data_IF_039141481620
#
_entry.id   IF_039141481620
#
_cell.length_a   1.000
_cell.length_b   1.000
_cell.length_c   1.000
_cell.angle_alpha   90.00
_cell.angle_beta   90.00
_cell.angle_gamma   90.00
#
_symmetry.space_group_name_H-M   'P 1'
#
loop_
_entity.id
_entity.type
_entity.pdbx_description
1 polymer ?
#
# COMPACT_ATOMS: atom_id res chain seq x y z
N UNK A 1 6.27 7.10 -17.19
CA UNK A 1 6.84 6.81 -15.99
C UNK A 1 6.19 5.92 -15.04
N UNK A 2 6.64 4.70 -14.61
CA UNK A 2 5.49 4.07 -13.72
C UNK A 2 4.86 4.23 -12.76
N UNK A 3 5.54 5.09 -12.13
CA UNK A 3 5.11 5.90 -11.00
C UNK A 3 3.61 6.55 -11.09
N UNK A 4 3.75 7.32 -12.54
CA UNK A 4 2.79 7.65 -12.96
C UNK A 4 1.19 6.63 -12.87
N UNK A 5 1.44 5.79 -13.54
CA UNK A 5 0.58 4.61 -14.24
C UNK A 5 0.00 4.08 -12.74
N UNK A 6 1.07 4.07 -12.02
CA UNK A 6 0.59 3.55 -10.12
C UNK A 6 -0.24 4.01 -9.54
N UNK A 7 0.04 5.41 -9.84
CA UNK A 7 -0.90 6.34 -9.28
C UNK A 7 -2.24 6.54 -10.22
N UNK A 8 -2.36 6.35 -11.03
CA UNK A 8 -3.51 6.34 -11.93
C UNK A 8 -4.26 5.21 -11.24
N UNK A 9 -3.72 4.15 -10.80
CA UNK A 9 -3.91 2.81 -10.61
C UNK A 9 -4.52 2.73 -9.46
N UNK A 10 -4.15 3.36 -8.34
CA UNK A 10 -4.45 3.46 -6.64
C UNK A 10 -5.49 4.36 -7.05
N UNK A 11 -5.52 5.74 -7.51
CA UNK A 11 -6.52 6.41 -7.43
C UNK A 11 -7.53 5.89 -7.98
N UNK A 12 -7.51 5.66 -9.65
CA UNK A 12 -8.75 4.27 -10.03
C UNK A 12 -9.42 3.83 -9.13
N UNK A 13 -8.48 2.93 -8.69
CA UNK A 13 -8.97 2.00 -7.25
C UNK A 13 -9.75 2.57 -6.22
N UNK A 14 -9.52 4.07 -5.37
CA UNK A 14 -10.11 4.52 -4.54
C UNK A 14 -11.51 5.59 -5.71
N UNK A 15 -11.67 5.70 -6.76
CA UNK A 15 -12.55 6.49 -7.28
C UNK A 15 -13.45 5.20 -7.25
N UNK A 16 -13.18 3.68 -7.93
CA UNK A 16 -14.41 2.48 -7.49
C UNK A 16 -14.83 1.91 -6.47
N UNK A 17 -13.80 2.23 -5.32
CA UNK A 17 -14.31 2.25 -3.84
C UNK A 17 -15.65 2.87 -3.42
N UNK A 18 -15.36 4.51 -4.02
CA UNK A 18 -16.42 5.39 -3.90
C UNK A 18 -17.56 4.63 -4.73
N UNK A 19 -17.64 4.20 -5.82
CA UNK A 19 -18.83 3.70 -6.48
C UNK A 19 -18.47 4.08 -7.88
N UNK A 20 -17.86 5.17 -8.17
CA UNK A 20 -17.29 6.08 -9.56
C UNK A 20 -16.48 5.08 -10.48
N UNK A 21 -16.61 4.58 -11.26
CA UNK A 21 -16.07 4.33 -12.21
C UNK A 21 -15.59 3.10 -12.69
N UNK A 22 -15.12 2.04 -13.43
CA UNK A 22 -13.90 1.07 -13.80
C UNK A 22 -12.80 1.18 -13.30
N UNK A 23 -12.66 0.23 -12.42
CA UNK A 23 -11.04 -0.10 -11.91
C UNK A 23 -11.11 -1.51 -12.36
N UNK A 24 -9.59 -1.74 -12.81
CA UNK A 24 -9.32 -2.97 -13.72
C UNK A 24 -8.28 -3.41 -13.02
N UNK A 25 -7.69 -4.61 -11.78
CA UNK A 25 -7.00 -5.57 -11.42
C UNK A 25 -5.75 -4.98 -12.47
N UNK A 26 -4.16 -5.25 -12.21
CA UNK A 26 -3.05 -4.95 -12.81
C UNK A 26 -2.63 -5.67 -12.34
N UNK A 27 -1.87 -7.00 -12.43
CA UNK A 27 -1.22 -7.45 -11.28
C UNK A 27 0.58 -6.90 -11.91
N UNK A 28 0.93 -6.42 -12.69
CA UNK A 28 2.25 -5.72 -13.49
C UNK A 28 2.21 -4.48 -12.41
N UNK A 29 1.15 -3.56 -12.33
CA UNK A 29 1.44 -2.65 -11.41
C UNK A 29 1.16 -2.70 -10.12
N UNK A 30 0.54 -3.97 -9.42
CA UNK A 30 0.43 -4.08 -8.52
C UNK A 30 2.36 -4.64 -7.73
N UNK A 31 2.54 -5.75 -8.49
CA UNK A 31 4.07 -5.84 -8.28
C UNK A 31 5.05 -4.79 -8.22
N UNK A 32 4.63 -4.06 -8.83
CA UNK A 32 5.63 -3.39 -9.39
C UNK A 32 5.35 -2.21 -8.12
N UNK A 33 4.30 -1.97 -7.53
CA UNK A 33 3.60 -0.77 -5.91
C UNK A 33 4.45 -1.74 -4.96
N UNK A 34 4.16 -3.04 -5.01
CA UNK A 34 4.97 -3.71 -4.08
C UNK A 34 6.42 -3.98 -3.71
N UNK A 35 6.76 -3.61 -4.90
CA UNK A 35 8.58 -3.37 -5.05
C UNK A 35 9.20 -1.92 -4.48
N UNK A 36 8.28 -0.71 -4.78
CA UNK A 36 8.58 0.40 -4.76
C UNK A 36 8.00 1.50 -3.77
N UNK A 37 6.88 0.89 -3.42
CA UNK A 37 5.83 1.43 -2.27
C UNK A 37 7.04 2.28 -1.33
N UNK A 38 8.10 1.91 -1.08
CA UNK A 38 8.73 2.42 -0.17
C UNK A 38 10.07 3.31 -0.46
N UNK A 39 9.95 3.98 -1.50
CA UNK A 39 11.05 4.82 -2.16
C UNK A 39 10.00 6.66 -2.58
N UNK A 40 10.53 7.28 -1.82
CA UNK A 40 9.95 8.43 -2.03
C UNK A 40 9.94 8.97 -3.15
N UNK A 41 11.00 8.76 -3.66
CA UNK A 41 11.75 9.58 -5.41
C UNK A 41 10.33 8.69 -6.56
N UNK A 42 10.08 7.09 -6.49
CA UNK A 42 9.02 7.07 -6.85
C UNK A 42 7.29 6.89 -6.32
N UNK A 43 7.24 6.93 -5.33
CA UNK A 43 5.74 6.98 -4.52
C UNK A 43 5.89 7.99 -4.19
N UNK A 44 5.03 9.47 -4.51
CA UNK A 44 4.79 10.30 -3.37
C UNK A 44 3.79 10.37 -2.40
N UNK A 45 4.14 11.25 -1.33
CA UNK A 45 3.13 10.60 -0.28
C UNK A 45 1.87 10.45 -0.53
N UNK A 46 1.42 11.47 -1.03
CA UNK A 46 -0.12 11.16 -1.37
C UNK A 46 -0.30 10.04 -2.31
N UNK A 47 0.32 9.07 -3.06
CA UNK A 47 -0.09 8.23 -3.67
C UNK A 47 0.30 7.05 -2.69
N UNK A 48 1.27 7.34 -1.96
CA UNK A 48 1.57 6.18 -0.32
C UNK A 48 0.38 6.17 -0.19
N UNK A 49 -0.16 6.86 0.61
CA UNK A 49 -1.51 6.92 1.69
C UNK A 49 -2.55 6.40 1.11
N UNK A 50 -3.13 6.54 -0.58
CA UNK A 50 -3.83 5.96 -1.29
C UNK A 50 -3.46 4.51 -1.77
N UNK A 51 -2.57 3.89 -1.85
CA UNK A 51 -2.42 2.86 -1.69
C UNK A 51 -1.61 2.01 -0.80
N UNK A 52 -1.74 2.75 0.64
CA UNK A 52 -1.98 1.89 1.98
C UNK A 52 -3.47 1.48 2.17
N UNK A 53 -3.84 2.70 1.73
CA UNK A 53 -5.69 2.28 1.70
C UNK A 53 -6.26 1.37 1.08
N UNK A 54 -5.57 1.19 -0.35
CA UNK A 54 -5.79 0.04 -1.43
C UNK A 54 -5.29 -1.33 -0.58
N UNK A 55 -4.46 -1.32 0.09
CA UNK A 55 -4.07 -2.42 0.73
C UNK A 55 -4.69 -2.89 1.82
N UNK A 56 -5.49 -2.05 2.71
CA UNK A 56 -6.57 -1.87 3.95
C UNK A 56 -7.19 -3.55 3.44
N UNK A 57 -8.15 -3.04 2.59
CA UNK A 57 -9.13 -4.68 1.95
C UNK A 57 -8.18 -5.24 1.49
N UNK A 58 -7.26 -5.64 0.95
CA UNK A 58 -6.65 -7.08 0.55
C UNK A 58 -6.10 -7.96 1.67
N UNK A 59 -6.89 -8.81 1.69
CA UNK A 59 -7.11 -10.58 2.45
C UNK A 59 -6.10 -11.29 1.73
N UNK A 60 -5.47 -12.21 2.96
CA UNK A 60 -4.65 -13.47 2.24
C UNK A 60 -2.74 -12.95 1.57
N UNK A 61 -2.51 -13.46 0.74
CA UNK A 61 -1.19 -13.64 0.55
C UNK A 61 -0.33 -12.16 -0.01
N UNK A 62 -1.16 -11.24 -0.75
CA UNK A 62 -0.83 -10.23 -1.20
C UNK A 62 -0.60 -9.01 0.13
N UNK A 63 -1.52 -9.12 1.44
CA UNK A 63 -1.11 -8.19 2.41
C UNK A 63 -0.14 -9.16 3.31
N UNK A 64 0.27 -10.47 3.42
CA UNK A 64 1.22 -10.73 4.18
C UNK A 64 2.49 -10.78 2.92
N UNK A 65 2.48 -10.28 2.20
CA UNK A 65 3.96 -10.82 1.18
C UNK A 65 4.00 -9.18 1.14
N UNK A 66 3.08 -8.11 1.60
CA UNK A 66 3.64 -6.39 1.31
C UNK A 66 3.99 -6.13 2.97
N UNK A 67 3.72 -7.05 4.20
CA UNK A 67 4.19 -6.72 5.46
C UNK A 67 5.37 -7.58 5.25
N UNK A 68 5.75 -8.81 5.14
CA UNK A 68 6.88 -9.06 4.82
C UNK A 68 7.56 -8.40 4.30
N UNK A 69 7.77 -8.02 3.05
CA UNK A 69 8.40 -6.67 2.20
C UNK A 69 8.35 -5.50 3.28
N UNK A 70 7.84 -4.92 4.12
CA UNK A 70 8.02 -4.03 4.46
C UNK A 70 8.73 -4.24 5.74
N UNK A 71 8.52 -5.85 6.31
CA UNK A 71 9.56 -5.87 7.08
C UNK A 71 11.18 -5.83 7.06
N UNK A 72 11.14 -6.33 5.59
CA UNK A 72 12.50 -6.80 5.29
C UNK A 72 13.12 -5.29 4.85
N UNK A 73 12.31 -3.96 4.32
CA UNK A 73 12.66 -2.77 4.32
C UNK A 73 12.25 -1.86 5.17
N UNK A 74 11.81 -2.30 6.18
CA UNK A 74 12.72 -1.51 7.83
C UNK A 74 13.43 -1.88 8.32
N UNK A 75 14.11 -3.05 7.93
CA UNK A 75 15.47 -3.43 7.99
C UNK A 75 16.90 -2.97 7.80
N UNK A 76 16.44 -2.46 5.81
CA UNK A 76 17.41 -2.18 5.85
C UNK A 76 18.04 -0.50 6.12
N UNK A 77 19.06 -0.05 5.14
CA UNK A 77 19.99 0.92 5.86
C UNK A 77 19.29 2.54 5.02
N UNK A 78 17.89 2.11 4.17
CA UNK A 78 17.57 3.57 4.26
C UNK A 78 16.32 3.84 4.97
N UNK A 79 16.58 4.96 5.57
CA UNK A 79 15.73 5.57 6.74
C UNK A 79 13.80 6.09 5.80
N UNK A 80 14.12 6.20 5.53
CA UNK A 80 12.84 6.91 4.70
C UNK A 80 12.09 5.67 4.29
N UNK A 81 12.49 4.58 3.21
CA UNK A 81 12.14 3.41 2.91
C UNK A 81 11.68 2.71 4.73
N UNK A 82 12.31 3.04 5.49
CA UNK A 82 11.97 1.83 6.47
C UNK A 82 10.87 2.84 7.41
N UNK A 83 11.23 3.79 7.53
CA UNK A 83 10.11 5.05 8.28
C UNK A 83 8.87 4.65 7.38
N UNK A 84 8.78 4.65 5.94
CA UNK A 84 7.20 3.98 5.44
C UNK A 84 7.10 2.65 5.54
N UNK A 85 7.89 1.59 5.67
CA UNK A 85 7.66 0.53 6.01
C UNK A 85 6.90 0.26 7.19
N UNK A 86 7.62 0.65 8.33
CA UNK A 86 7.27 0.72 9.13
C UNK A 86 5.97 1.47 9.83
N UNK A 87 5.66 2.57 9.29
CA UNK A 87 3.91 2.60 8.81
C UNK A 87 2.88 2.07 8.38
N UNK A 88 3.52 1.03 7.49
CA UNK A 88 2.76 0.06 6.72
C UNK A 88 2.90 -1.03 7.71
N UNK A 89 3.45 -1.42 8.97
CA UNK A 89 3.08 -2.48 9.73
C UNK A 89 2.51 -1.56 10.65
N UNK A 90 2.54 -0.33 11.11
CA UNK A 90 1.54 0.32 12.45
C UNK A 90 0.01 -0.19 11.72
N UNK A 91 -0.38 0.07 10.10
CA UNK A 91 -1.46 0.24 9.95
C UNK A 91 -1.79 -1.11 9.40
N UNK A 92 -0.87 -2.12 8.83
CA UNK A 92 -0.94 -3.51 8.32
C UNK A 92 -0.54 -4.62 9.23
N UNK A 93 -1.09 -4.49 10.62
CA UNK A 93 -0.27 -5.49 11.81
C UNK A 93 -0.57 -7.31 11.01
N UNK A 94 0.62 -7.78 11.05
CA UNK A 94 0.87 -9.39 10.29
C UNK A 94 0.13 -10.13 11.40
N UNK A 95 -1.12 -10.50 10.49
CA UNK A 95 -1.83 -11.29 11.63
C UNK A 95 -2.41 -11.55 12.69
N UNK A 96 -2.40 -10.59 13.40
CA UNK A 96 -3.21 -10.60 14.71
C UNK A 96 -4.40 -8.94 14.70
N UNK A 97 -5.68 -8.94 14.49
CA UNK A 97 -6.59 -8.36 14.99
C UNK A 97 -7.29 -7.79 13.55
N UNK A 98 -8.11 -8.59 13.02
CA UNK A 98 -9.69 -8.59 12.50
C UNK A 98 -10.40 -8.03 13.35
N UNK A 99 -10.06 -7.33 14.74
CA UNK A 99 -10.17 -6.96 16.52
C UNK A 99 -10.10 -6.13 16.78
N UNK A 100 -9.82 -4.74 16.24
CA UNK A 100 -9.82 -3.50 16.48
C UNK A 100 -9.10 -2.29 15.43
N UNK A 101 -10.34 -1.26 15.01
CA UNK A 101 -11.05 0.07 16.05
C UNK A 101 -11.75 0.13 14.57
N UNK A 102 -13.75 -0.34 15.38
CA UNK A 102 -13.94 1.06 15.39
C UNK A 102 -13.94 2.82 14.60
N UNK A 103 -14.88 2.78 13.97
CA UNK A 103 -15.82 3.93 14.39
C UNK A 103 -15.56 5.40 15.54
N UNK A 104 -15.08 6.20 14.62
CA UNK A 104 -15.55 7.22 15.54
C UNK A 104 -15.37 8.78 14.31
N UNK A 105 -16.30 9.09 13.76
CA UNK A 105 -17.46 10.36 14.92
C UNK A 105 -18.76 10.23 14.08
#
# INVERSE_FOLDING_TARGET
>A
AKTAAVAAYVHGWQAKSRGKGSWKFNKNLQSWLLKHLYQDELVEDETFAVAVDYLKPLKGAAREAAVKRAGEVAAGDDEVAAARAKRLLDVLPAAADDAKAQTKE
#
